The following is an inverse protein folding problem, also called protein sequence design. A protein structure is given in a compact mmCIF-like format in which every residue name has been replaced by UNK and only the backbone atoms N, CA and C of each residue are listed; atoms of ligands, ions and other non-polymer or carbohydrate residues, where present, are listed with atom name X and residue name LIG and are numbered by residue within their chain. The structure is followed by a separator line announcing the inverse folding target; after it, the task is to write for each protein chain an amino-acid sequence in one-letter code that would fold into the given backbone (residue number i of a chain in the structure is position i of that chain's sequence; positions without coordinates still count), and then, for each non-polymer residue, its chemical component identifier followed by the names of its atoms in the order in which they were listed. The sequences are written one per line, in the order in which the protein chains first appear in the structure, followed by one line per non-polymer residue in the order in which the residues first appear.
data_IF_126414701222
#
_entry.id   IF_126414701222
#
_cell.length_a   1.000
_cell.length_b   1.000
_cell.length_c   1.000
_cell.angle_alpha   90.00
_cell.angle_beta   90.00
_cell.angle_gamma   90.00
#
_symmetry.space_group_name_H-M   'P 1'
#
loop_
_entity.id
_entity.type
_entity.pdbx_description
1 polymer ?
#
# COMPACT_ATOMS: atom_id res chain seq x y z
N UNK A 1 -17.65 3.19 -14.23
CA UNK A 1 -17.23 2.39 -12.93
C UNK A 1 -16.48 3.10 -12.36
N UNK A 2 -16.93 3.40 -11.12
CA UNK A 2 -16.73 4.06 -9.56
C UNK A 2 -15.45 3.72 -9.72
N UNK A 3 -14.15 5.02 -9.33
CA UNK A 3 -13.11 5.18 -8.81
C UNK A 3 -12.59 4.17 -7.47
N UNK A 4 -11.99 3.22 -6.93
CA UNK A 4 -12.05 2.70 -5.80
C UNK A 4 -11.23 4.09 -5.11
N UNK A 5 -11.02 3.23 -3.99
CA UNK A 5 -10.35 4.39 -2.77
C UNK A 5 -8.77 4.00 -2.46
N UNK A 6 -7.86 4.60 -2.58
CA UNK A 6 -6.96 4.21 -1.84
C UNK A 6 -6.29 4.94 -0.07
N UNK A 7 -5.68 3.71 -0.05
CA UNK A 7 -5.74 3.86 1.42
C UNK A 7 -5.50 5.14 2.28
N UNK A 8 -4.76 6.16 2.07
CA UNK A 8 -4.77 7.60 2.57
C UNK A 8 -6.51 8.07 1.90
N UNK A 9 -7.31 8.38 1.46
CA UNK A 9 -8.61 8.33 1.46
C UNK A 9 -9.23 8.22 1.88
N UNK A 10 -9.36 6.19 2.28
CA UNK A 10 -9.92 6.00 2.90
C UNK A 10 -9.75 6.35 4.40
N UNK A 11 -8.36 6.32 5.10
CA UNK A 11 -7.75 6.53 6.32
C UNK A 11 -8.47 7.93 6.59
N UNK A 12 -7.84 8.87 5.32
CA UNK A 12 -7.62 10.36 6.13
C UNK A 12 -6.74 10.58 6.81
N UNK A 13 -5.60 10.19 6.54
CA UNK A 13 -4.26 10.40 6.85
C UNK A 13 -3.44 11.42 6.96
N UNK A 14 -3.19 12.32 5.22
CA UNK A 14 -3.03 13.43 5.29
C UNK A 14 -1.74 13.40 4.63
N UNK A 15 -1.04 11.87 4.36
CA UNK A 15 0.05 11.73 4.19
C UNK A 15 0.58 11.45 2.37
N UNK A 16 -0.26 11.40 1.83
CA UNK A 16 -0.58 11.36 0.29
C UNK A 16 0.04 12.73 -0.31
N UNK A 17 0.69 12.91 -1.56
CA UNK A 17 1.34 13.83 -1.80
C UNK A 17 0.96 15.37 -1.34
N UNK A 18 1.21 16.27 -1.43
CA UNK A 18 0.35 17.70 -1.03
C UNK A 18 -0.31 17.78 0.50
N UNK A 19 -0.47 16.42 1.00
CA UNK A 19 -1.29 16.31 2.01
C UNK A 19 -0.11 16.91 3.47
N UNK A 20 -1.46 17.62 4.27
CA UNK A 20 -1.57 17.96 5.54
C UNK A 20 -0.45 17.72 6.37
N UNK A 21 -0.30 16.39 6.36
CA UNK A 21 0.77 15.83 7.38
C UNK A 21 2.01 15.26 6.49
N UNK A 22 2.45 15.56 5.49
CA UNK A 22 3.91 15.74 4.79
C UNK A 22 4.70 16.32 5.64
N UNK A 23 4.88 17.68 6.17
CA UNK A 23 5.70 18.68 6.49
C UNK A 23 6.24 17.74 7.96
N UNK A 24 5.51 17.44 8.62
CA UNK A 24 5.60 16.39 10.15
C UNK A 24 5.93 15.09 9.69
N UNK A 25 5.41 13.88 8.91
CA UNK A 25 5.10 12.84 8.54
C UNK A 25 6.61 12.72 7.37
N UNK A 26 6.31 13.27 7.01
CA UNK A 26 6.66 12.59 5.44
C UNK A 26 5.72 12.55 4.78
N UNK A 27 5.69 12.29 3.05
CA UNK A 27 5.11 10.84 2.00
C UNK A 27 5.05 9.76 2.74
N UNK A 28 3.71 9.26 2.41
CA UNK A 28 3.40 8.14 2.76
C UNK A 28 4.39 7.20 1.92
N UNK A 29 5.20 6.06 1.82
CA UNK A 29 5.55 4.88 1.00
C UNK A 29 4.82 4.93 0.18
N UNK A 30 3.60 4.12 0.73
CA UNK A 30 2.52 3.51 -0.21
C UNK A 30 2.19 4.78 -1.64
N UNK A 31 1.64 5.67 -1.37
CA UNK A 31 1.59 6.84 -2.26
C UNK A 31 2.33 7.25 -3.44
N UNK A 32 4.00 6.78 -3.06
CA UNK A 32 4.78 6.78 -4.56
C UNK A 32 5.20 5.56 -4.49
N UNK A 33 4.63 4.95 -4.18
CA UNK A 33 6.06 3.42 -4.94
C UNK A 33 5.11 2.95 -6.72
N UNK A 34 5.61 3.49 -6.75
CA UNK A 34 5.32 3.52 -8.65
C UNK A 34 5.18 1.98 -8.82
N UNK A 35 6.12 0.79 -8.60
CA UNK A 35 6.19 -0.39 -8.90
C UNK A 35 4.82 -1.32 -8.70
N UNK A 36 4.19 -0.88 -7.74
CA UNK A 36 2.55 -1.07 -7.27
C UNK A 36 1.61 -0.76 -8.08
N UNK A 37 1.87 0.45 -8.74
CA UNK A 37 0.83 1.53 -9.53
C UNK A 37 -0.33 0.05 -9.95
N UNK A 38 -1.76 0.78 -10.33
CA UNK A 38 -2.19 -0.44 -11.01
C UNK A 38 -2.82 -1.94 -9.91
N UNK A 39 -2.04 -2.01 -8.94
CA UNK A 39 -1.90 -3.29 -8.33
C UNK A 39 -3.34 -2.86 -7.64
N UNK A 40 -4.64 -4.27 -7.45
CA UNK A 40 -5.84 -4.06 -7.16
C UNK A 40 -6.68 -2.93 -7.36
N UNK A 41 -6.60 -2.36 -9.13
CA UNK A 41 -7.30 -0.92 -9.56
C UNK A 41 -6.21 -0.01 -8.50
N UNK A 42 -5.70 0.57 -7.67
CA UNK A 42 -5.24 0.93 -7.06
C UNK A 42 -4.13 2.05 -8.04
N UNK A 43 -3.46 3.26 -7.47
CA UNK A 43 -2.63 4.45 -7.77
C UNK A 43 -1.48 4.21 -6.74
N UNK A 44 -0.57 3.25 -7.02
CA UNK A 44 0.83 3.45 -6.78
C UNK A 44 0.50 2.42 -5.53
N UNK A 45 0.74 2.50 -4.16
CA UNK A 45 0.89 1.36 -3.63
C UNK A 45 -0.86 1.57 -2.81
N UNK A 46 -1.44 2.27 -3.19
CA UNK A 46 -2.74 2.72 -2.07
C UNK A 46 -3.75 1.72 -1.87
N UNK A 47 -3.59 0.68 -2.97
CA UNK A 47 -4.93 -0.55 -2.97
C UNK A 47 -3.47 -1.66 -2.37
N UNK A 48 -2.43 -1.68 -1.92
CA UNK A 48 -1.64 -2.83 -1.32
C UNK A 48 -0.92 -2.85 -0.54
N UNK A 49 -1.30 -1.20 0.55
CA UNK A 49 -0.58 -0.47 1.65
C UNK A 49 -0.25 -1.53 2.61
N UNK A 50 -0.07 -2.49 2.66
CA UNK A 50 0.36 -3.84 3.25
C UNK A 50 1.47 -4.26 2.85
N UNK A 51 1.77 -4.39 1.50
CA UNK A 51 3.16 -4.57 1.04
C UNK A 51 3.78 -3.79 0.45
N UNK A 52 3.75 -2.62 1.07
CA UNK A 52 4.17 -1.43 1.16
C UNK A 52 5.56 -1.35 2.32
N UNK A 53 6.78 -1.58 2.49
CA UNK A 53 7.43 -1.68 3.74
C UNK A 53 6.82 -0.07 4.33
N UNK A 54 7.77 0.81 5.10
CA UNK A 54 7.72 1.89 5.91
C UNK A 54 6.47 2.90 5.98
N UNK A 55 5.39 2.29 5.49
CA UNK A 55 3.94 2.50 5.70
C UNK A 55 3.94 2.85 7.09
N UNK A 56 3.34 4.17 7.75
CA UNK A 56 2.65 4.67 8.85
C UNK A 56 1.27 4.11 8.81
N UNK A 57 1.15 2.86 9.86
CA UNK A 57 -0.16 2.76 10.19
C UNK A 57 -0.46 2.52 11.95
N UNK A 58 -1.77 3.05 12.62
CA UNK A 58 -2.37 2.85 13.59
C UNK A 58 -0.96 3.88 14.32
N UNK A 59 -0.18 4.61 14.08
CA UNK A 59 0.72 5.55 14.66
C UNK A 59 2.36 4.98 14.70
N UNK A 60 2.44 4.02 14.18
CA UNK A 60 4.11 3.42 13.97
C UNK A 60 3.75 3.02 12.31
N UNK A 61 5.30 3.18 12.44
CA UNK A 61 6.06 3.03 10.62
C UNK A 61 5.96 1.33 10.84
N UNK A 62 5.19 0.68 9.58
CA UNK A 62 5.23 -0.94 9.78
C UNK A 62 6.26 -1.49 9.16
N UNK A 63 6.52 -2.53 9.19
CA UNK A 63 7.83 -3.50 8.45
C UNK A 63 7.79 -3.94 7.10
N UNK A 64 7.76 -4.91 7.12
CA UNK A 64 8.08 -5.90 5.65
C UNK A 64 6.52 -6.94 5.28
N UNK A 65 5.86 -6.80 4.44
CA UNK A 65 5.11 -7.58 4.08
C UNK A 65 4.76 -8.73 5.01
N UNK A 66 5.66 -10.18 5.32
CA UNK A 66 5.95 -10.88 6.22
C UNK A 66 5.35 -10.67 7.56
N UNK A 67 5.47 -9.76 8.43
CA UNK A 67 5.88 -9.01 9.55
C UNK A 67 4.14 -8.53 9.32
N UNK A 68 3.73 -8.28 8.19
CA UNK A 68 2.96 -6.91 8.23
C UNK A 68 0.99 -7.27 7.78
N UNK A 69 1.26 -8.35 7.28
CA UNK A 69 -0.31 -9.38 6.97
C UNK A 69 -1.19 -9.86 7.72
N UNK A 70 -0.50 -10.09 9.12
CA UNK A 70 -1.45 -11.07 10.26
C UNK A 70 -2.13 -9.67 11.03
N UNK A 71 -1.06 -7.92 11.06
CA UNK A 71 -1.73 -6.87 11.99
C UNK A 71 -2.69 -6.06 10.75
N UNK A 72 -2.63 -6.53 9.38
CA UNK A 72 -3.30 -6.16 8.07
C UNK A 72 -5.07 -6.49 7.97
N UNK A 73 -4.77 -8.20 8.49
CA UNK A 73 -6.50 -8.93 8.22
C UNK A 73 -7.18 -8.23 9.49
N UNK A 74 -6.93 -7.02 10.58
CA UNK A 74 -7.62 -6.68 11.24
C UNK A 74 -7.78 -5.07 10.97
N UNK A 75 -7.14 -4.88 9.66
CA UNK A 75 -7.46 -3.39 8.68
C UNK A 75 -8.84 -3.02 8.33
N UNK A 76 -9.80 -2.04 8.29
CA UNK A 76 -10.91 -2.01 7.63
C UNK A 76 -10.69 -1.73 6.39
N UNK A 77 -9.58 -1.40 5.88
CA UNK A 77 -9.28 -1.04 4.28
C UNK A 77 -8.67 -2.32 3.72
N UNK A 78 -7.92 -3.22 4.39
CA UNK A 78 -7.59 -4.54 3.46
C UNK A 78 -8.79 -5.05 3.53
N UNK A 79 -9.84 -5.57 4.69
CA UNK A 79 -10.62 -6.20 4.46
C UNK A 79 -11.99 -5.41 3.48
N UNK A 80 -12.18 -4.10 3.20
CA UNK A 80 -12.75 -3.43 1.90
C UNK A 80 -12.15 -3.79 0.55
N UNK A 81 -10.51 -3.95 0.90
CA UNK A 81 -9.82 -4.37 -0.73
C UNK A 81 -10.16 -5.89 -1.05
N UNK A 82 -9.78 -6.49 0.38
CA UNK A 82 -10.76 -8.09 -0.18
C UNK A 82 -12.08 -8.68 -0.40
N UNK A 83 -12.93 -7.45 -0.39
CA UNK A 83 -14.15 -7.39 -0.71
C UNK A 83 -14.27 -6.83 -1.85
N UNK A 84 -13.77 -5.85 -2.76
CA UNK A 84 -13.46 -5.17 -3.92
C UNK A 84 -12.86 -5.98 -5.00
N UNK A 85 -12.25 -6.84 -4.27
CA UNK A 85 -11.10 -7.50 -5.33
C UNK A 85 -11.25 -8.86 -4.86
N UNK A 86 -11.09 -10.04 -5.94
CA UNK A 86 -10.93 -11.32 -5.49
C UNK A 86 -10.34 -11.85 -5.14
N UNK A 87 -8.86 -11.52 -5.90
CA UNK A 87 -7.42 -11.91 -5.93
C UNK A 87 -6.29 -11.42 -4.98
N UNK A 88 -6.79 -10.57 -3.85
CA UNK A 88 -5.89 -9.62 -3.17
C UNK A 88 -4.12 -10.50 -3.19
N UNK A 89 -4.27 -11.55 -2.78
CA UNK A 89 -3.12 -12.21 -2.50
C UNK A 89 -1.76 -12.31 -4.22
N UNK A 90 -2.83 -12.72 -4.58
CA UNK A 90 -2.20 -12.70 -6.63
C UNK A 90 -1.48 -11.71 -6.83
N UNK A 91 -2.93 -10.34 -6.61
CA UNK A 91 -2.35 -9.43 -7.03
C UNK A 91 -0.97 -9.05 -6.32
N UNK A 92 -1.04 -8.80 -4.94
CA UNK A 92 0.24 -8.38 -4.15
C UNK A 92 1.24 -9.20 -4.63
N UNK A 93 1.35 -10.49 -4.95
CA UNK A 93 2.51 -11.47 -5.51
C UNK A 93 3.30 -10.60 -6.67
N UNK A 94 2.30 -10.07 -7.87
CA UNK A 94 2.41 -9.35 -9.00
C UNK A 94 3.69 -8.64 -8.55
N UNK A 95 3.37 -7.62 -7.66
CA UNK A 95 4.16 -6.12 -6.65
C UNK A 95 5.52 -6.86 -6.62
N UNK A 96 5.40 -7.82 -5.21
CA UNK A 96 6.60 -8.67 -4.94
C UNK A 96 7.84 -9.04 -6.38
N UNK A 97 7.57 -9.77 -6.86
CA UNK A 97 8.11 -10.10 -8.47
C UNK A 97 8.30 -8.84 -9.05
N UNK A 98 8.08 -7.88 -9.23
CA UNK A 98 8.20 -6.32 -9.67
C UNK A 98 9.75 -5.43 -8.99
N UNK A 99 9.58 -6.13 -7.58
CA UNK A 99 10.74 -5.33 -6.83
C UNK A 99 12.06 -6.72 -6.55
N UNK A 100 11.39 -7.92 -6.63
CA UNK A 100 12.56 -9.12 -6.61
C UNK A 100 13.47 -8.58 -8.19
N UNK A 101 12.83 -8.53 -9.12
CA UNK A 101 13.66 -8.36 -10.54
C UNK A 101 14.36 -7.10 -10.48
N UNK A 102 13.86 -6.03 -10.36
CA UNK A 102 15.21 -4.97 -9.94
C UNK A 102 15.90 -4.78 -9.05
N UNK A 103 16.01 -5.82 -8.08
CA UNK A 103 17.09 -6.02 -7.50
C UNK A 103 17.72 -6.91 -7.90
N UNK A 104 17.69 -8.01 -8.50
CA UNK A 104 18.10 -8.75 -9.53
C UNK A 104 19.07 -7.82 -10.60
N UNK A 105 18.98 -6.85 -10.91
CA UNK A 105 18.91 -5.87 -11.59
C UNK A 105 20.21 -5.13 -11.23
N UNK A 106 20.34 -4.97 -9.91
CA UNK A 106 21.41 -3.96 -9.14
C UNK A 106 22.43 -4.72 -8.61
N UNK A 107 22.35 -5.69 -8.79
CA UNK A 107 23.74 -7.21 -8.84
C UNK A 107 24.36 -7.00 -9.85
#
# INVERSE_FOLDING_TARGET
MTRKLNCWEFKKCGREPGGNKVDEFGVCPAAIEKKADGINSGTMGGRICWAVSGTYCRGKVQGIFAAKITSCASCAFFNQVDKEEQNILEETEKYLKRIEAEQSRKL
#
